data_IF_225487682277
#
_entry.id   IF_225487682277
#
_cell.length_a   1.000
_cell.length_b   1.000
_cell.length_c   1.000
_cell.angle_alpha   90.00
_cell.angle_beta   90.00
_cell.angle_gamma   90.00
#
_symmetry.space_group_name_H-M   'P 1'
#
loop_
_entity.id
_entity.type
_entity.pdbx_description
1 polymer ?
2 polymer ?
3 non-polymer ?
4 water ?
#
# COMPACT_ATOMS: atom_id res chain seq x y z
N UNK A 14 0.62 -9.91 14.00
CA UNK A 14 -0.40 -9.51 13.07
C UNK A 14 -1.67 -10.16 13.62
N UNK A 15 -2.84 -9.61 13.40
CA UNK A 15 -4.11 -10.28 13.63
C UNK A 15 -5.02 -9.75 12.53
N UNK A 16 -5.98 -10.55 12.10
CA UNK A 16 -7.07 -10.03 11.29
C UNK A 16 -8.02 -9.28 12.19
N UNK A 17 -8.84 -8.40 11.60
CA UNK A 17 -9.91 -7.69 12.30
C UNK A 17 -9.46 -6.61 13.29
N UNK A 18 -8.50 -6.85 14.18
CA UNK A 18 -7.90 -5.77 14.93
C UNK A 18 -6.88 -6.23 15.95
N UNK A 19 -5.60 -5.92 15.75
CA UNK A 19 -4.63 -6.00 16.83
C UNK A 19 -4.91 -4.83 17.76
N UNK A 20 -5.94 -4.94 18.61
CA UNK A 20 -6.34 -3.93 19.59
C UNK A 20 -6.35 -2.48 19.13
N UNK A 21 -5.17 -1.87 18.99
CA UNK A 21 -5.05 -0.47 18.62
C UNK A 21 -4.88 -0.31 17.10
N UNK A 22 -4.86 -1.37 16.30
CA UNK A 22 -4.45 -1.25 14.89
C UNK A 22 -5.38 -0.44 13.99
N UNK A 23 -4.83 0.37 13.07
CA UNK A 23 -5.68 1.23 12.28
C UNK A 23 -6.31 2.31 13.16
N UNK A 24 -5.95 2.45 14.45
CA UNK A 24 -6.22 3.62 15.24
C UNK A 24 -4.91 4.35 15.36
N UNK A 25 -4.71 5.40 14.57
CA UNK A 25 -3.49 6.22 14.57
C UNK A 25 -3.24 7.06 15.85
N UNK A 26 -2.13 7.00 16.58
CA UNK A 26 -1.86 7.82 17.77
C UNK A 26 -2.14 9.32 17.68
N UNK A 27 -1.86 9.89 16.52
CA UNK A 27 -2.10 11.31 16.31
C UNK A 27 -3.47 11.73 15.85
N UNK A 28 -4.35 10.79 15.45
CA UNK A 28 -5.65 11.14 14.86
C UNK A 28 -6.78 10.56 15.66
N UNK A 29 -7.15 9.30 15.49
CA UNK A 29 -8.32 8.72 16.14
C UNK A 29 -8.09 8.74 17.66
N UNK A 30 -6.91 8.33 18.13
CA UNK A 30 -6.66 8.32 19.56
C UNK A 30 -6.70 9.68 20.25
N UNK A 31 -6.49 10.76 19.48
CA UNK A 31 -6.64 12.13 19.97
C UNK A 31 -7.98 12.73 19.50
N UNK A 32 -8.95 11.88 19.15
CA UNK A 32 -10.08 12.22 18.31
C UNK A 32 -10.00 13.49 17.46
N UNK A 33 -8.95 13.54 16.64
CA UNK A 33 -8.84 14.47 15.52
C UNK A 33 -9.06 13.75 14.17
N UNK A 34 -9.70 14.42 13.22
CA UNK A 34 -9.90 13.85 11.90
C UNK A 34 -8.83 14.41 10.94
N UNK A 35 -8.34 13.64 10.00
CA UNK A 35 -7.44 14.18 8.98
C UNK A 35 -8.20 14.91 7.90
N UNK A 36 -7.44 15.82 7.32
CA UNK A 36 -7.87 16.67 6.23
C UNK A 36 -8.62 16.05 5.07
N UNK A 37 -8.54 14.74 4.79
CA UNK A 37 -9.32 14.17 3.72
C UNK A 37 -10.29 13.03 4.07
N UNK A 38 -10.51 12.68 5.35
CA UNK A 38 -11.39 11.55 5.64
C UNK A 38 -12.84 11.73 5.16
N UNK A 39 -13.37 12.95 5.19
CA UNK A 39 -14.76 13.23 4.83
C UNK A 39 -15.12 12.95 3.39
N UNK A 40 -14.10 13.03 2.53
CA UNK A 40 -14.23 12.56 1.14
C UNK A 40 -14.60 11.08 1.07
N UNK A 41 -14.24 10.27 2.07
CA UNK A 41 -14.44 8.84 2.09
C UNK A 41 -15.78 8.45 2.69
N UNK A 42 -16.06 9.07 3.83
CA UNK A 42 -17.38 9.04 4.40
C UNK A 42 -18.45 9.55 3.44
N UNK A 43 -18.28 10.70 2.78
CA UNK A 43 -18.99 11.04 1.54
C UNK A 43 -19.26 9.92 0.55
N UNK A 44 -18.20 9.17 0.21
CA UNK A 44 -18.32 8.11 -0.78
C UNK A 44 -19.12 6.94 -0.23
N UNK A 45 -19.08 6.81 1.10
CA UNK A 45 -19.86 5.78 1.77
C UNK A 45 -21.33 6.01 1.62
N UNK A 46 -21.83 7.22 1.97
CA UNK A 46 -23.26 7.54 1.85
C UNK A 46 -23.64 8.02 0.46
N UNK A 47 -22.71 7.99 -0.49
CA UNK A 47 -23.07 7.88 -1.88
C UNK A 47 -23.31 6.44 -2.34
N UNK A 48 -23.27 5.43 -1.46
CA UNK A 48 -23.49 4.05 -1.84
C UNK A 48 -23.98 3.25 -0.64
N UNK A 49 -23.85 1.93 -0.75
CA UNK A 49 -24.13 0.97 0.30
C UNK A 49 -23.47 -0.35 -0.09
N UNK B 1 2.71 9.48 -6.47
CA UNK B 1 1.25 9.52 -6.37
C UNK B 1 0.97 10.67 -7.32
N UNK B 2 0.03 10.58 -8.24
CA UNK B 2 -0.20 11.54 -9.27
C UNK B 2 -1.41 12.29 -8.73
N UNK B 3 -1.48 13.60 -8.90
CA UNK B 3 -2.59 14.42 -8.40
C UNK B 3 -2.94 14.31 -6.92
N UNK B 4 -1.96 13.89 -6.12
CA UNK B 4 -2.12 13.76 -4.68
C UNK B 4 -1.67 15.04 -4.04
N UNK B 5 -1.45 14.97 -2.74
CA UNK B 5 -1.16 16.15 -1.94
C UNK B 5 -0.24 15.76 -0.80
N UNK B 6 0.46 16.65 -0.10
CA UNK B 6 1.31 16.25 1.00
C UNK B 6 0.50 15.79 2.22
N UNK B 7 0.98 14.74 2.88
CA UNK B 7 0.18 14.10 3.92
C UNK B 7 0.41 14.83 5.22
N UNK B 8 -0.58 14.92 6.11
CA UNK B 8 -0.26 15.35 7.45
C UNK B 8 0.63 14.33 8.18
N UNK B 9 1.24 14.83 9.22
CA UNK B 9 2.22 14.01 9.90
C UNK B 9 1.49 13.00 10.79
N UNK B 10 1.94 11.75 10.85
CA UNK B 10 1.25 10.69 11.58
C UNK B 10 0.06 10.13 10.80
N UNK B 11 -0.07 10.47 9.51
CA UNK B 11 -1.15 10.01 8.65
C UNK B 11 -1.24 8.56 8.29
N UNK B 12 -0.24 7.86 7.71
CA UNK B 12 -0.25 6.40 7.63
C UNK B 12 0.87 6.02 8.59
N UNK B 13 0.69 5.76 9.90
CA UNK B 13 1.82 5.36 10.76
C UNK B 13 2.40 3.95 10.47
N UNK B 14 1.82 3.30 9.45
CA UNK B 14 2.11 1.96 8.98
C UNK B 14 2.92 1.98 7.69
N UNK B 15 3.33 3.17 7.24
CA UNK B 15 3.96 3.33 5.98
C UNK B 15 5.39 2.88 6.25
N UNK B 16 5.94 2.04 5.34
CA UNK B 16 7.30 1.46 5.40
C UNK B 16 7.99 1.81 4.07
N UNK B 17 9.25 2.31 4.00
CA UNK B 17 10.02 2.45 2.75
C UNK B 17 10.96 1.27 2.55
N UNK B 18 10.90 0.71 1.34
CA UNK B 18 11.70 -0.42 0.98
C UNK B 18 12.86 0.20 0.20
N UNK B 19 14.02 0.25 0.86
CA UNK B 19 15.27 0.73 0.29
C UNK B 19 16.29 -0.35 -0.02
N UNK B 20 17.04 -0.14 -1.09
CA UNK B 20 18.27 -0.84 -1.36
C UNK B 20 19.35 -0.31 -0.42
N UNK B 21 20.25 -1.22 -0.08
CA UNK B 21 21.13 -0.99 1.05
C UNK B 21 22.33 -0.22 0.55
N UNK B 22 23.07 -0.82 -0.36
CA UNK B 22 24.07 -0.09 -1.11
C UNK B 22 24.05 -0.31 -2.64
N UNK B 23 24.05 0.73 -3.49
CA UNK B 23 23.99 2.13 -3.09
C UNK B 23 22.57 2.53 -2.82
N UNK B 24 22.31 3.55 -1.99
CA UNK B 24 20.98 3.56 -1.38
C UNK B 24 19.92 3.93 -2.43
N UNK B 25 18.77 3.29 -2.63
CA UNK B 25 17.70 3.90 -3.38
C UNK B 25 16.39 3.35 -2.86
N UNK B 26 15.34 4.16 -2.89
CA UNK B 26 14.00 3.67 -2.70
C UNK B 26 13.51 2.84 -3.90
N UNK B 27 13.15 1.64 -3.53
CA UNK B 27 12.69 0.65 -4.45
C UNK B 27 11.16 0.60 -4.38
N UNK B 28 10.48 0.53 -3.21
CA UNK B 28 9.03 0.32 -3.11
C UNK B 28 8.53 0.89 -1.79
N UNK B 29 7.21 0.79 -1.65
CA UNK B 29 6.54 1.06 -0.39
C UNK B 29 6.16 -0.26 0.20
N UNK B 30 5.81 -0.27 1.46
CA UNK B 30 5.29 -1.46 2.09
C UNK B 30 4.52 -0.96 3.31
N UNK B 31 3.83 -1.77 4.11
CA UNK B 31 3.18 -1.36 5.33
C UNK B 31 3.57 -2.25 6.53
N UNK B 32 3.37 -1.73 7.73
CA UNK B 32 3.67 -2.39 8.99
C UNK B 32 2.33 -2.97 9.40
N UNK B 33 2.27 -4.28 9.45
CA UNK B 33 1.11 -4.97 10.00
C UNK B 33 1.36 -5.59 11.39
N UNK B 34 2.44 -5.24 12.09
CA UNK B 34 2.74 -5.62 13.47
C UNK B 34 4.15 -5.15 13.75
N UNK B 35 4.68 -5.27 14.98
CA UNK B 35 6.04 -4.85 15.21
C UNK B 35 7.11 -5.78 14.61
N UNK B 36 6.72 -6.89 13.96
CA UNK B 36 7.68 -7.74 13.24
C UNK B 36 7.51 -7.83 11.73
N UNK B 37 6.39 -7.38 11.14
CA UNK B 37 6.03 -7.88 9.83
C UNK B 37 5.62 -6.77 8.92
N UNK B 38 6.10 -6.92 7.71
CA UNK B 38 5.86 -5.92 6.75
C UNK B 38 5.24 -6.63 5.57
N UNK B 39 4.13 -6.07 5.09
CA UNK B 39 3.59 -6.57 3.84
C UNK B 39 4.03 -5.64 2.70
N UNK B 40 4.37 -6.13 1.51
CA UNK B 40 4.74 -5.27 0.36
C UNK B 40 4.34 -6.05 -0.90
N UNK B 41 4.65 -5.61 -2.11
CA UNK B 41 4.34 -6.43 -3.27
C UNK B 41 5.50 -7.37 -3.60
N UNK B 42 5.17 -8.51 -4.18
CA UNK B 42 6.14 -9.52 -4.60
C UNK B 42 7.02 -8.98 -5.70
N UNK B 43 6.47 -8.17 -6.62
CA UNK B 43 7.24 -7.67 -7.77
C UNK B 43 8.41 -6.83 -7.27
N UNK B 44 8.27 -6.29 -6.03
CA UNK B 44 9.31 -5.50 -5.41
C UNK B 44 10.60 -6.26 -5.17
N UNK B 45 10.54 -7.58 -5.10
CA UNK B 45 11.65 -8.39 -4.64
C UNK B 45 12.10 -9.19 -5.82
N UNK B 46 11.13 -9.88 -6.38
CA UNK B 46 11.46 -10.80 -7.44
C UNK B 46 10.78 -10.31 -8.73
N UNK B 47 11.41 -9.60 -9.68
CA UNK B 47 10.84 -9.62 -11.05
C UNK B 47 11.87 -10.22 -12.00
N UNK B 48 11.79 -11.52 -12.34
CA UNK B 48 12.73 -12.23 -13.21
C UNK B 48 12.91 -11.66 -14.63
N UNK B 49 11.94 -11.18 -15.44
CA UNK B 49 12.17 -10.44 -16.67
C UNK B 49 13.25 -9.36 -16.54
N UNK B 50 13.43 -8.81 -15.34
CA UNK B 50 14.39 -7.77 -15.15
C UNK B 50 15.55 -8.21 -14.26
N UNK B 51 15.83 -9.50 -14.18
CA UNK B 51 16.80 -10.05 -13.22
C UNK B 51 16.65 -9.71 -11.74
N UNK B 52 15.68 -8.89 -11.33
CA UNK B 52 15.40 -8.61 -9.95
C UNK B 52 15.00 -9.86 -9.18
N UNK B 53 15.90 -10.12 -8.21
CA UNK B 53 15.83 -11.21 -7.25
C UNK B 53 16.67 -10.84 -6.02
N UNK B 54 16.08 -9.91 -5.26
CA UNK B 54 16.62 -9.31 -4.06
C UNK B 54 16.52 -10.25 -2.86
N UNK B 55 17.63 -10.35 -2.11
CA UNK B 55 17.72 -11.12 -0.88
C UNK B 55 17.77 -10.22 0.36
N UNK B 56 17.77 -10.88 1.52
CA UNK B 56 17.64 -10.24 2.82
C UNK B 56 18.81 -9.26 3.08
N UNK B 57 19.97 -9.37 2.42
CA UNK B 57 20.99 -8.35 2.62
C UNK B 57 21.27 -7.51 1.40
N UNK B 58 20.23 -7.29 0.62
CA UNK B 58 20.26 -6.22 -0.36
C UNK B 58 19.47 -5.00 0.08
N UNK B 59 18.80 -5.11 1.22
CA UNK B 59 17.51 -4.44 1.44
C UNK B 59 17.54 -3.91 2.85
N UNK B 60 16.94 -2.77 3.10
CA UNK B 60 16.59 -2.41 4.44
C UNK B 60 15.25 -1.75 4.32
N UNK B 61 14.72 -1.33 5.45
CA UNK B 61 13.35 -0.85 5.52
C UNK B 61 13.43 0.37 6.42
N UNK B 62 12.82 1.48 6.03
CA UNK B 62 12.68 2.58 7.01
C UNK B 62 11.23 2.81 7.44
N UNK B 63 11.00 3.16 8.71
CA UNK B 63 9.67 3.30 9.29
C UNK B 63 9.57 4.65 10.00
N UNK B 64 8.37 5.23 10.08
CA UNK B 64 8.18 6.45 10.79
C UNK B 64 8.62 7.68 10.00
N UNK B 65 8.88 7.59 8.67
CA UNK B 65 9.28 8.78 7.92
C UNK B 65 8.11 9.60 7.43
N UNK B 66 8.36 10.85 7.10
CA UNK B 66 7.34 11.69 6.53
C UNK B 66 7.97 12.35 5.31
N UNK B 67 9.18 12.87 5.45
CA UNK B 67 9.90 13.45 4.34
C UNK B 67 10.62 12.29 3.68
N UNK B 68 10.77 12.30 2.36
CA UNK B 68 11.54 11.27 1.66
C UNK B 68 13.03 11.42 1.91
N UNK B 69 13.50 12.65 2.13
CA UNK B 69 14.92 12.87 2.03
C UNK B 69 15.69 12.59 3.32
N UNK B 70 15.49 13.39 4.37
CA UNK B 70 16.56 13.47 5.34
C UNK B 70 16.11 12.83 6.63
N UNK B 71 17.13 12.23 7.23
CA UNK B 71 16.99 11.46 8.45
C UNK B 71 16.28 12.19 9.58
N UNK B 72 15.05 11.73 9.84
CA UNK B 72 14.29 12.16 11.00
C UNK B 72 14.66 11.34 12.21
N UNK B 73 15.64 11.92 12.87
CA UNK B 73 16.39 11.35 13.98
C UNK B 73 15.64 10.69 15.14
N UNK B 74 14.72 11.47 15.69
CA UNK B 74 13.98 11.08 16.88
C UNK B 74 13.00 9.95 16.59
N UNK B 75 12.57 9.84 15.33
CA UNK B 75 11.33 9.14 15.05
C UNK B 75 11.50 7.99 14.07
N UNK B 76 12.57 7.89 13.29
CA UNK B 76 12.61 6.83 12.29
C UNK B 76 13.44 5.63 12.66
N UNK B 77 13.05 4.47 12.16
CA UNK B 77 13.73 3.23 12.46
C UNK B 77 14.21 2.77 11.09
N UNK B 78 15.49 2.48 11.00
CA UNK B 78 16.03 1.67 9.92
C UNK B 78 16.06 0.27 10.50
N UNK B 79 15.71 -0.72 9.68
CA UNK B 79 15.80 -2.08 10.12
C UNK B 79 16.06 -3.00 8.93
N UNK B 80 16.62 -4.13 9.34
CA UNK B 80 17.06 -5.13 8.43
C UNK B 80 16.07 -6.24 8.56
N UNK B 81 15.95 -6.98 7.48
CA UNK B 81 14.92 -7.97 7.37
C UNK B 81 15.73 -9.14 7.80
N UNK B 82 15.04 -9.98 8.52
CA UNK B 82 15.46 -11.31 8.74
C UNK B 82 15.08 -12.21 7.58
N UNK B 83 13.79 -12.33 7.14
CA UNK B 83 13.34 -13.31 6.11
C UNK B 83 12.46 -12.69 5.07
N UNK B 84 12.26 -13.41 3.96
CA UNK B 84 11.41 -12.92 2.89
C UNK B 84 10.47 -14.02 2.40
N UNK B 85 9.13 -13.82 2.44
CA UNK B 85 8.13 -14.83 2.07
C UNK B 85 7.39 -14.26 0.87
N UNK B 86 7.48 -14.89 -0.30
CA UNK B 86 6.85 -14.46 -1.55
C UNK B 86 5.85 -15.57 -1.81
N UNK B 87 4.65 -15.26 -2.33
CA UNK B 87 3.66 -16.27 -2.65
C UNK B 87 4.18 -17.21 -3.73
N UNK B 88 4.07 -18.55 -3.55
CA UNK B 88 4.33 -19.58 -4.54
C UNK B 88 3.61 -19.58 -5.89
N UNK B 89 2.35 -19.17 -5.88
CA UNK B 89 1.58 -19.00 -7.11
C UNK B 89 1.52 -17.54 -7.58
N UNK B 90 2.28 -16.59 -6.96
CA UNK B 90 2.78 -15.38 -7.65
C UNK B 90 3.18 -15.61 -9.09
N UNK B 91 2.55 -14.90 -10.04
CA UNK B 91 2.85 -15.03 -11.46
C UNK B 91 3.39 -13.80 -12.21
N UNK B 92 4.70 -13.75 -12.23
CA UNK B 92 5.44 -12.68 -12.92
C UNK B 92 5.43 -12.88 -14.42
N UNK B 93 5.01 -14.02 -14.93
CA UNK B 93 5.18 -14.23 -16.36
C UNK B 93 3.85 -14.01 -17.07
N UNK B 94 3.18 -12.89 -16.75
CA UNK B 94 1.82 -12.59 -17.23
C UNK B 94 1.34 -11.30 -16.58
N UNK B 95 0.75 -11.38 -15.39
CA UNK B 95 -0.18 -10.37 -14.95
C UNK B 95 0.07 -10.07 -13.48
N UNK B 96 1.13 -10.58 -12.84
CA UNK B 96 1.47 -10.33 -11.42
C UNK B 96 0.37 -10.73 -10.47
N UNK B 97 -0.14 -11.90 -10.78
CA UNK B 97 -1.16 -12.52 -9.96
C UNK B 97 -0.66 -13.03 -8.60
N UNK B 98 -1.42 -12.89 -7.49
CA UNK B 98 -0.96 -13.31 -6.15
C UNK B 98 0.35 -12.60 -5.74
N UNK B 99 0.35 -11.29 -6.02
CA UNK B 99 1.52 -10.45 -5.90
C UNK B 99 1.58 -9.88 -4.50
N UNK B 100 2.24 -10.65 -3.65
CA UNK B 100 2.27 -10.27 -2.24
C UNK B 100 3.50 -10.95 -1.62
N UNK B 101 4.07 -10.20 -0.69
CA UNK B 101 5.25 -10.63 -0.03
C UNK B 101 5.20 -10.06 1.38
N UNK B 102 5.74 -10.90 2.25
CA UNK B 102 5.88 -10.62 3.66
C UNK B 102 7.34 -10.66 4.03
N UNK B 103 7.71 -9.72 4.86
CA UNK B 103 9.11 -9.49 5.17
C UNK B 103 9.18 -9.61 6.69
N UNK B 104 10.07 -10.45 7.24
CA UNK B 104 10.18 -10.57 8.69
C UNK B 104 11.29 -9.61 9.11
N UNK B 105 11.00 -8.69 10.02
CA UNK B 105 12.05 -7.86 10.57
C UNK B 105 13.00 -8.66 11.45
N UNK B 106 14.23 -8.17 11.47
CA UNK B 106 15.31 -8.69 12.29
C UNK B 106 14.90 -8.71 13.75
N UNK B 107 14.55 -7.57 14.37
CA UNK B 107 13.99 -7.55 15.71
C UNK B 107 12.67 -6.79 15.70
N UNK B 108 11.77 -6.94 16.68
CA UNK B 108 10.65 -6.02 16.92
C UNK B 108 10.93 -4.51 16.88
N UNK B 109 9.95 -3.78 16.36
CA UNK B 109 9.97 -2.32 16.30
C UNK B 109 9.38 -1.88 17.63
N UNK B 110 9.89 -0.77 18.18
CA UNK B 110 9.21 -0.05 19.24
C UNK B 110 8.19 0.90 18.60
N UNK B 111 6.94 0.54 18.79
CA UNK B 111 5.83 1.37 18.37
C UNK B 111 5.84 2.78 18.98
N UNK B 112 5.25 3.70 18.27
CA UNK B 112 5.48 5.10 18.50
C UNK B 112 4.27 5.81 17.93
N UNK B 113 4.27 7.08 18.33
CA UNK B 113 3.33 8.07 17.83
C UNK B 113 3.37 8.20 16.29
N UNK B 114 4.50 7.86 15.67
CA UNK B 114 4.71 7.86 14.25
C UNK B 114 4.80 6.45 13.66
N UNK B 115 4.71 5.36 14.43
CA UNK B 115 4.92 4.00 13.91
C UNK B 115 3.90 3.10 14.59
N UNK B 116 3.00 2.51 13.83
CA UNK B 116 1.86 1.83 14.42
C UNK B 116 1.22 0.94 13.36
N UNK B 117 0.77 -0.33 13.60
CA UNK B 117 0.23 -1.25 12.61
C UNK B 117 -1.16 -0.88 12.13
N UNK B 118 -1.46 -1.45 10.97
CA UNK B 118 -2.70 -1.30 10.25
C UNK B 118 -3.41 -2.63 10.38
N UNK B 119 -4.72 -2.77 10.19
CA UNK B 119 -5.30 -4.07 10.34
C UNK B 119 -5.56 -4.69 8.99
N UNK B 120 -5.53 -6.01 9.02
CA UNK B 120 -5.96 -6.78 7.90
C UNK B 120 -7.47 -6.98 7.94
N UNK B 121 -8.17 -7.03 6.80
CA UNK B 121 -9.62 -7.03 6.76
C UNK B 121 -10.17 -8.35 7.27
N UNK B 122 -11.21 -8.28 8.09
CA UNK B 122 -12.06 -9.45 8.26
C UNK B 122 -13.08 -9.57 7.13
N UNK B 123 -13.67 -10.76 6.96
CA UNK B 123 -14.82 -11.10 6.12
C UNK B 123 -15.86 -10.00 5.98
N UNK B 124 -16.17 -9.38 7.11
CA UNK B 124 -17.34 -8.52 7.21
C UNK B 124 -17.03 -7.13 6.73
N UNK B 125 -15.88 -6.60 7.14
CA UNK B 125 -15.33 -5.41 6.54
C UNK B 125 -15.03 -5.57 5.06
N UNK B 126 -14.50 -6.70 4.55
CA UNK B 126 -14.46 -6.88 3.11
C UNK B 126 -15.89 -6.80 2.53
N UNK B 127 -16.89 -7.60 2.98
CA UNK B 127 -18.31 -7.43 2.61
C UNK B 127 -18.97 -6.06 2.74
N UNK B 128 -18.68 -5.29 3.75
CA UNK B 128 -19.25 -3.97 3.89
C UNK B 128 -18.48 -2.88 3.15
N UNK B 129 -17.16 -2.93 2.92
CA UNK B 129 -16.42 -1.79 2.35
C UNK B 129 -16.10 -1.91 0.89
N UNK B 130 -16.05 -3.11 0.36
CA UNK B 130 -15.67 -3.24 -1.03
C UNK B 130 -16.86 -3.11 -1.92
N UNK B 131 -17.19 -1.85 -2.19
CA UNK B 131 -18.17 -1.57 -3.20
C UNK B 131 -17.64 -0.52 -4.10
N UNK B 132 -17.87 -0.75 -5.40
CA UNK B 132 -17.71 0.27 -6.43
C UNK B 132 -18.27 1.65 -6.06
N UNK B 133 -17.41 2.64 -6.25
CA UNK B 133 -17.65 4.02 -5.87
C UNK B 133 -17.16 4.35 -4.47
N UNK B 134 -16.91 3.41 -3.54
CA UNK B 134 -16.38 3.74 -2.19
C UNK B 134 -14.92 4.08 -2.35
N UNK B 135 -14.36 5.07 -1.65
CA UNK B 135 -12.96 5.45 -1.83
C UNK B 135 -12.02 4.90 -0.75
N UNK B 136 -10.80 4.56 -1.12
CA UNK B 136 -9.80 4.25 -0.15
C UNK B 136 -8.59 5.13 -0.42
N UNK B 137 -7.54 4.94 0.35
CA UNK B 137 -6.47 5.87 0.48
C UNK B 137 -5.17 5.19 0.11
N UNK B 138 -4.56 5.72 -0.97
CA UNK B 138 -3.24 5.32 -1.39
C UNK B 138 -2.29 6.32 -0.76
N UNK B 139 -1.14 5.93 -0.20
CA UNK B 139 -0.10 6.91 0.05
C UNK B 139 1.23 6.46 -0.50
N UNK B 140 2.20 7.35 -0.72
CA UNK B 140 3.55 6.91 -1.05
C UNK B 140 4.51 8.02 -1.45
N UNK B 141 5.70 7.57 -1.80
CA UNK B 141 6.77 8.48 -2.09
C UNK B 141 7.19 8.54 -3.56
N UNK B 142 6.65 7.64 -4.40
CA UNK B 142 6.94 7.58 -5.82
C UNK B 142 6.64 8.85 -6.63
N UNK B 143 7.03 8.75 -7.90
CA UNK B 143 7.01 9.85 -8.84
C UNK B 143 5.60 10.43 -9.00
N UNK B 144 5.57 11.74 -9.20
CA UNK B 144 4.31 12.46 -9.30
C UNK B 144 3.82 12.51 -10.73
N UNK B 145 4.58 12.08 -11.73
CA UNK B 145 4.04 11.94 -13.09
C UNK B 145 4.75 10.73 -13.68
N UNK B 146 4.26 10.19 -14.78
CA UNK B 146 5.05 9.33 -15.64
C UNK B 146 6.35 10.01 -16.10
N UNK B 147 7.39 9.24 -16.40
CA UNK B 147 8.70 9.79 -16.73
C UNK B 147 9.33 8.83 -17.76
N UNK B 148 10.46 9.17 -18.37
CA UNK B 148 11.44 8.15 -18.70
C UNK B 148 12.50 8.38 -17.62
N UNK B 149 13.71 8.85 -17.91
CA UNK B 149 14.63 9.37 -16.91
C UNK B 149 15.61 10.22 -17.70
N UNK B 150 16.31 11.10 -17.01
CA UNK B 150 17.57 11.62 -17.52
C UNK B 150 18.60 11.11 -16.51
N UNK B 151 19.62 11.86 -16.11
CA UNK B 151 20.54 11.49 -15.04
C UNK B 151 19.86 11.14 -13.72
N UNK B 152 18.65 11.67 -13.52
CA UNK B 152 17.71 11.18 -12.53
C UNK B 152 16.33 11.41 -13.16
N UNK B 153 15.30 10.69 -12.77
CA UNK B 153 13.93 11.14 -13.05
C UNK B 153 13.64 12.21 -11.99
N UNK B 154 13.03 13.31 -12.40
CA UNK B 154 13.01 14.53 -11.61
C UNK B 154 11.92 14.55 -10.51
N UNK B 155 11.13 13.49 -10.32
CA UNK B 155 9.71 13.66 -10.03
C UNK B 155 9.37 13.31 -8.58
N UNK B 156 10.24 13.67 -7.63
CA UNK B 156 10.27 13.00 -6.34
C UNK B 156 9.75 13.94 -5.28
N UNK B 157 8.70 13.61 -4.54
CA UNK B 157 8.17 14.50 -3.52
C UNK B 157 9.06 14.56 -2.30
N UNK B 158 9.11 15.77 -1.73
CA UNK B 158 9.82 15.95 -0.46
C UNK B 158 9.17 15.24 0.70
N UNK B 159 7.84 15.07 0.64
CA UNK B 159 7.05 14.62 1.77
C UNK B 159 6.01 13.61 1.29
N UNK B 160 5.52 12.84 2.24
CA UNK B 160 4.62 11.75 1.91
C UNK B 160 3.35 12.31 1.23
N UNK B 161 3.02 11.73 0.08
CA UNK B 161 1.81 12.03 -0.70
C UNK B 161 0.56 11.18 -0.37
N UNK B 162 -0.64 11.80 -0.29
CA UNK B 162 -1.97 11.18 -0.27
C UNK B 162 -2.84 11.43 -1.49
N UNK B 163 -3.56 10.40 -1.93
CA UNK B 163 -4.67 10.50 -2.88
C UNK B 163 -5.77 9.57 -2.33
N UNK B 164 -7.05 9.98 -2.37
CA UNK B 164 -8.23 9.11 -2.22
C UNK B 164 -8.94 8.73 -3.52
N UNK B 165 -9.24 7.46 -3.81
CA UNK B 165 -9.58 6.99 -5.14
C UNK B 165 -10.62 5.88 -5.07
N UNK B 166 -11.77 6.01 -5.74
CA UNK B 166 -12.90 5.09 -5.68
C UNK B 166 -12.67 3.72 -6.27
N UNK B 167 -13.16 2.71 -5.57
CA UNK B 167 -13.19 1.36 -6.07
C UNK B 167 -13.89 1.28 -7.42
N UNK B 168 -13.43 0.52 -8.42
CA UNK B 168 -14.08 0.50 -9.71
C UNK B 168 -14.70 -0.87 -9.97
N UNK B 169 -15.77 -0.94 -10.74
CA UNK B 169 -16.44 -2.20 -10.89
C UNK B 169 -15.76 -3.00 -11.97
N UNK B 170 -15.71 -4.27 -11.57
CA UNK B 170 -14.96 -5.29 -12.24
C UNK B 170 -15.18 -5.36 -13.73
N UNK B 171 -16.32 -5.33 -14.45
CA UNK B 171 -16.37 -5.43 -15.92
C UNK B 171 -15.77 -4.18 -16.54
N UNK B 172 -15.64 -3.05 -15.83
CA UNK B 172 -14.93 -1.93 -16.35
C UNK B 172 -13.43 -2.11 -16.04
N UNK B 173 -12.93 -2.46 -14.83
CA UNK B 173 -11.52 -2.89 -14.65
C UNK B 173 -11.10 -3.86 -15.78
N UNK B 174 -11.93 -4.89 -15.98
CA UNK B 174 -11.77 -5.87 -17.04
C UNK B 174 -11.48 -5.30 -18.42
N UNK B 175 -12.36 -4.39 -18.81
CA UNK B 175 -12.40 -3.92 -20.16
C UNK B 175 -11.46 -2.72 -20.35
N UNK B 176 -10.82 -2.23 -19.26
CA UNK B 176 -9.73 -1.26 -19.34
C UNK B 176 -8.47 -1.83 -19.92
N UNK B 177 -8.36 -3.12 -20.21
CA UNK B 177 -7.05 -3.66 -20.35
C UNK B 177 -7.19 -4.86 -21.22
N UNK B 178 -6.04 -5.17 -21.80
CA UNK B 178 -5.91 -6.39 -22.56
C UNK B 178 -5.37 -7.45 -21.60
N UNK B 179 -4.79 -7.09 -20.44
CA UNK B 179 -4.29 -8.03 -19.45
C UNK B 179 -5.39 -8.84 -18.74
N UNK B 180 -5.13 -10.12 -18.55
CA UNK B 180 -6.01 -11.03 -17.82
C UNK B 180 -6.17 -10.66 -16.36
N UNK B 181 -7.37 -10.28 -15.90
CA UNK B 181 -7.59 -10.02 -14.49
C UNK B 181 -8.07 -11.29 -13.84
N UNK B 182 -7.77 -11.38 -12.54
CA UNK B 182 -8.02 -12.55 -11.75
C UNK B 182 -8.57 -12.02 -10.44
N UNK B 183 -9.24 -12.82 -9.63
CA UNK B 183 -9.94 -12.29 -8.46
C UNK B 183 -8.99 -11.87 -7.37
N UNK B 184 -7.69 -11.96 -7.61
CA UNK B 184 -6.70 -11.55 -6.62
C UNK B 184 -6.41 -10.09 -6.73
N UNK B 185 -6.96 -9.36 -7.72
CA UNK B 185 -6.65 -7.98 -7.97
C UNK B 185 -7.95 -7.23 -8.15
N UNK B 186 -8.02 -5.93 -7.84
CA UNK B 186 -9.14 -5.05 -8.15
C UNK B 186 -8.54 -3.79 -8.78
N UNK B 187 -9.27 -2.95 -9.50
CA UNK B 187 -8.76 -1.63 -9.82
C UNK B 187 -9.53 -0.51 -9.11
N UNK B 188 -8.90 0.65 -9.14
CA UNK B 188 -9.42 1.85 -8.53
C UNK B 188 -8.92 3.00 -9.39
N UNK B 189 -9.76 3.99 -9.58
CA UNK B 189 -9.41 5.31 -9.99
C UNK B 189 -10.65 6.02 -10.52
N UNK B 190 -10.51 7.25 -11.01
CA UNK B 190 -11.60 7.97 -11.63
C UNK B 190 -11.77 7.56 -13.06
N UNK B 191 -13.03 7.72 -13.51
CA UNK B 191 -13.41 7.33 -14.87
C UNK B 191 -13.20 8.56 -15.76
N UNK B 192 -12.95 8.50 -17.08
CA UNK B 192 -12.80 9.68 -17.94
C UNK B 192 -13.80 10.83 -17.74
N UNK B 193 -15.09 10.52 -17.65
CA UNK B 193 -16.10 11.55 -17.44
C UNK B 193 -16.04 12.26 -16.08
N UNK B 194 -15.44 11.66 -15.03
CA UNK B 194 -15.57 12.17 -13.67
C UNK B 194 -14.67 13.34 -13.41
N UNK B 195 -13.67 13.53 -14.28
CA UNK B 195 -12.78 14.67 -14.27
C UNK B 195 -12.12 14.95 -12.91
N UNK B 196 -12.07 14.09 -11.88
CA UNK B 196 -10.99 14.09 -10.90
C UNK B 196 -9.92 13.13 -11.40
N UNK B 197 -8.68 13.34 -10.95
CA UNK B 197 -7.62 12.43 -11.41
C UNK B 197 -6.80 11.84 -10.25
N UNK B 198 -5.83 10.95 -10.48
CA UNK B 198 -4.83 10.58 -9.49
C UNK B 198 -4.59 9.08 -9.55
N UNK B 199 -3.48 8.63 -9.00
CA UNK B 199 -3.00 7.27 -9.27
C UNK B 199 -1.69 7.10 -8.53
N UNK B 200 -1.35 5.86 -8.20
CA UNK B 200 0.00 5.54 -7.87
C UNK B 200 0.77 5.62 -9.17
N UNK B 201 2.08 5.63 -8.98
CA UNK B 201 3.07 5.64 -10.05
C UNK B 201 4.25 4.86 -9.45
N UNK B 202 5.40 5.07 -10.01
CA UNK B 202 6.49 4.13 -9.86
C UNK B 202 7.07 4.51 -8.52
N UNK B 203 7.60 3.55 -7.79
CA UNK B 203 8.07 3.84 -6.42
C UNK B 203 6.93 3.87 -5.37
N UNK B 204 5.63 3.97 -5.75
CA UNK B 204 4.53 3.80 -4.80
C UNK B 204 4.08 2.36 -4.64
N UNK B 205 4.42 1.51 -5.64
CA UNK B 205 4.08 0.08 -5.70
C UNK B 205 4.48 -0.64 -4.42
N UNK B 206 3.81 -1.72 -3.96
CA UNK B 206 4.10 -2.25 -2.67
C UNK B 206 3.35 -1.54 -1.53
N UNK B 207 2.86 -0.32 -1.69
CA UNK B 207 2.23 0.40 -0.60
C UNK B 207 0.75 0.09 -0.34
N UNK B 208 0.20 0.67 0.72
CA UNK B 208 -1.10 0.32 1.24
C UNK B 208 -2.19 1.01 0.39
N UNK B 209 -3.27 0.30 0.06
CA UNK B 209 -4.57 0.92 -0.23
C UNK B 209 -5.48 0.57 0.96
N UNK B 210 -5.75 1.54 1.82
CA UNK B 210 -6.42 1.40 3.08
C UNK B 210 -7.81 2.04 3.01
N UNK B 211 -8.75 1.58 3.81
CA UNK B 211 -10.10 2.14 3.87
C UNK B 211 -10.41 2.24 5.35
N UNK B 212 -11.06 3.29 5.80
CA UNK B 212 -11.51 3.37 7.19
C UNK B 212 -12.90 2.82 7.48
N UNK B 213 -13.08 1.81 8.36
CA UNK B 213 -14.41 1.36 8.74
C UNK B 213 -15.05 2.33 9.74
N UNK B 214 -16.20 2.96 9.38
CA UNK B 214 -16.92 3.88 10.26
C UNK B 214 -17.36 3.16 11.55
N UNK B 215 -17.77 1.93 11.38
CA UNK B 215 -18.17 0.97 12.37
C UNK B 215 -17.29 1.00 13.59
N UNK B 216 -15.97 0.87 13.46
CA UNK B 216 -15.14 0.82 14.64
C UNK B 216 -14.08 1.92 14.71
N UNK B 217 -14.16 2.83 13.75
CA UNK B 217 -13.14 3.80 13.51
C UNK B 217 -11.74 3.26 13.18
N UNK B 218 -11.50 2.02 12.76
CA UNK B 218 -10.17 1.58 12.36
C UNK B 218 -9.94 1.58 10.85
N UNK B 219 -8.68 1.77 10.45
CA UNK B 219 -8.17 1.59 9.09
C UNK B 219 -7.69 0.22 8.72
N UNK B 220 -8.11 -0.26 7.55
CA UNK B 220 -7.86 -1.61 7.14
C UNK B 220 -7.16 -1.49 5.82
N UNK B 221 -6.20 -2.37 5.57
CA UNK B 221 -5.49 -2.39 4.33
C UNK B 221 -6.19 -3.38 3.46
N UNK B 222 -6.89 -2.89 2.45
CA UNK B 222 -7.60 -3.78 1.55
C UNK B 222 -6.73 -4.12 0.32
N UNK B 223 -5.72 -3.30 0.02
CA UNK B 223 -4.99 -3.47 -1.22
C UNK B 223 -3.52 -3.29 -0.96
N UNK B 224 -2.74 -3.83 -1.91
CA UNK B 224 -1.32 -3.54 -2.09
C UNK B 224 -1.19 -2.94 -3.49
N UNK B 225 -0.48 -1.80 -3.68
CA UNK B 225 -0.25 -1.22 -5.01
C UNK B 225 0.50 -2.21 -5.90
N UNK B 226 -0.19 -2.67 -6.90
CA UNK B 226 0.36 -3.72 -7.73
C UNK B 226 0.83 -3.14 -9.05
N UNK B 227 0.04 -2.92 -10.10
CA UNK B 227 0.54 -2.63 -11.45
C UNK B 227 -0.39 -1.66 -12.14
N UNK B 228 0.07 -1.16 -13.28
CA UNK B 228 -0.63 -0.11 -13.99
C UNK B 228 -0.23 -0.13 -15.44
N UNK B 229 -0.95 0.43 -16.38
CA UNK B 229 -0.30 0.77 -17.64
C UNK B 229 0.07 2.25 -17.54
N UNK B 230 1.34 2.56 -17.20
CA UNK B 230 1.77 3.92 -16.96
C UNK B 230 1.17 4.51 -15.68
N UNK B 231 0.85 5.80 -15.54
CA UNK B 231 0.34 6.35 -14.28
C UNK B 231 -0.66 7.39 -14.71
N UNK B 232 -1.86 7.26 -14.14
CA UNK B 232 -3.01 8.18 -14.31
C UNK B 232 -3.47 8.47 -15.73
N UNK B 233 -3.21 7.55 -16.67
CA UNK B 233 -3.75 7.64 -18.02
C UNK B 233 -5.29 7.63 -17.90
N UNK B 234 -6.01 8.07 -18.93
CA UNK B 234 -7.45 8.16 -18.87
C UNK B 234 -7.95 6.87 -19.42
N UNK B 235 -9.15 6.49 -19.01
CA UNK B 235 -9.72 5.26 -19.48
C UNK B 235 -8.98 4.05 -18.87
N UNK B 236 -8.08 4.34 -17.93
CA UNK B 236 -7.08 3.42 -17.43
C UNK B 236 -7.18 3.54 -15.91
N UNK B 237 -7.01 2.41 -15.21
CA UNK B 237 -7.06 2.34 -13.76
C UNK B 237 -5.85 1.64 -13.18
N UNK B 238 -5.50 1.98 -11.93
CA UNK B 238 -4.49 1.26 -11.14
C UNK B 238 -4.96 -0.11 -10.62
N UNK B 239 -4.15 -1.16 -10.57
CA UNK B 239 -4.59 -2.42 -9.97
C UNK B 239 -3.86 -2.72 -8.72
N UNK B 240 -4.41 -3.60 -7.91
CA UNK B 240 -4.20 -3.59 -6.48
C UNK B 240 -4.40 -4.99 -5.97
N UNK B 241 -3.40 -5.55 -5.29
CA UNK B 241 -3.55 -6.83 -4.65
C UNK B 241 -4.64 -6.81 -3.60
N UNK B 242 -5.52 -7.74 -3.86
CA UNK B 242 -6.70 -7.88 -3.03
C UNK B 242 -6.25 -8.55 -1.76
N UNK B 243 -5.83 -7.82 -0.73
CA UNK B 243 -5.32 -8.44 0.51
C UNK B 243 -6.24 -9.49 1.13
N UNK B 244 -7.56 -9.24 1.22
CA UNK B 244 -8.46 -10.08 1.97
C UNK B 244 -8.43 -11.45 1.37
N UNK B 245 -8.48 -11.57 0.05
CA UNK B 245 -8.61 -12.92 -0.52
C UNK B 245 -7.32 -13.72 -0.21
N UNK B 246 -6.17 -13.03 -0.13
CA UNK B 246 -4.92 -13.71 0.10
C UNK B 246 -4.65 -13.74 1.60
N UNK B 247 -5.66 -13.48 2.43
CA UNK B 247 -5.57 -13.66 3.85
C UNK B 247 -5.28 -15.12 4.16
N UNK B 248 -5.80 -16.13 3.42
CA UNK B 248 -5.32 -17.49 3.58
C UNK B 248 -3.79 -17.57 3.60
N UNK B 249 -3.09 -16.96 2.65
CA UNK B 249 -1.63 -17.04 2.62
C UNK B 249 -0.98 -16.32 3.80
N UNK B 250 -1.46 -15.12 4.13
CA UNK B 250 -0.81 -14.26 5.11
C UNK B 250 -0.71 -14.93 6.47
N UNK B 251 -1.86 -15.36 6.94
CA UNK B 251 -1.91 -16.07 8.20
C UNK B 251 -1.16 -17.38 8.11
N UNK B 252 -1.04 -18.03 6.93
CA UNK B 252 -0.14 -19.18 6.77
C UNK B 252 1.23 -18.91 7.33
N UNK B 253 1.87 -18.06 6.59
CA UNK B 253 3.29 -17.91 6.71
C UNK B 253 3.64 -17.28 8.05
N UNK B 254 2.79 -16.38 8.58
CA UNK B 254 3.05 -15.76 9.87
C UNK B 254 2.97 -16.76 11.01
N UNK B 255 2.02 -17.70 10.99
CA UNK B 255 1.94 -18.69 12.05
C UNK B 255 2.73 -19.96 11.68
N UNK B 256 3.48 -19.89 10.57
CA UNK B 256 4.24 -20.94 9.87
C UNK B 256 3.33 -21.75 8.98
N UNK B 257 2.28 -22.26 9.59
CA UNK B 257 1.15 -22.84 8.91
C UNK B 257 0.03 -22.21 9.73
N UNK B 258 -1.18 -22.10 9.24
CA UNK B 258 -1.69 -20.75 9.25
C UNK B 258 -2.61 -20.53 8.05
N UNK B 259 -2.41 -21.28 6.98
CA UNK B 259 -3.38 -21.91 6.07
C UNK B 259 -2.60 -23.15 5.60
X LIG C 1 4.15 -0.72 -16.59
X LIG C 1 3.17 -0.55 -17.75
X LIG C 1 5.30 0.21 -16.81
X LIG C 1 1.58 -4.03 -15.87
X LIG C 1 2.06 -5.46 -16.06
X LIG C 1 3.40 -5.70 -15.44
X LIG C 1 4.34 -4.63 -15.96
X LIG C 1 5.68 -4.93 -15.98
X LIG C 1 6.60 -3.94 -16.18
X LIG C 1 6.15 -2.66 -16.32
X LIG C 1 4.79 -2.44 -16.50
X LIG C 1 3.84 -3.37 -16.24
X LIG C 1 1.13 -6.46 -15.44
X LIG C 1 2.54 -3.10 -16.46
X LIG C 1 3.43 0.00 -15.26
X LIG C 1 4.26 -0.05 -14.08
X LIG C 1 3.98 -1.33 -13.31
X LIG C 1 2.96 -1.92 -13.59
X LIG C 1 4.03 1.19 -13.22
X LIG C 1 2.64 1.68 -13.18
X LIG C 1 2.50 2.69 -12.08
X LIG C 1 1.11 3.10 -12.10
X LIG C 1 0.15 2.45 -11.43
X LIG C 1 0.41 1.57 -10.45
X LIG C 1 -1.11 2.75 -11.74
X LIG C 1 4.87 -1.90 -12.47
X LIG C 1 6.22 -1.37 -12.32
X LIG C 1 7.24 -2.56 -12.56
X LIG C 1 7.04 -3.84 -11.82
X LIG C 1 5.62 -4.24 -12.21
X LIG C 1 4.62 -3.17 -11.76
X LIG C 1 6.46 -0.64 -10.99
X LIG C 1 7.63 -0.48 -10.64
X LIG C 1 5.52 -0.15 -10.36
X LIG C 1 8.11 -4.85 -12.25
X LIG C 1 2.26 -2.19 -16.66
X LIG C 1 2.54 -0.38 -15.08
X LIG C 1 0.85 3.88 -12.62
X LIG C 1 1.36 1.37 -10.20
X LIG C 1 -0.32 1.10 -9.98
X LIG C 1 -1.33 3.42 -12.43
X LIG C 1 -1.85 2.29 -11.24
#
# INVERSE_FOLDING_TARGET
>A
TSEDHFQPFFNEKTFGAGEADCGLRPLFEKKQVQDQTEKELFESYIEGR
>B
IVEGQDAEVGLSPWQVMLFRKSPQELLCGASLISDRWVLTAAHCLLYPPWDKNFTVDDLLVRIGKHSRTRYERKVEKISMLDKIYIHPRYNWKENLDRDIALLKLKRPIELSDYIHPVCLPDKQTAAKLLHAGFKGRVTGWGNRRETWTTSVAEVQPSVLQVVNLPLVERPVCKASTRIRITDNMFCAGYKPGEGKRGDACEGDSGGPFVMKSPYNNRWYQMGIVSWGEGCDRDGKYGFYTHVFRLKKWIQKVIDRLGS
>C hetero
1 MIT S O1 O2 C1 C2 C3 C4 C5 C6 C7 C8 C9 C10 N N1 CA C O CB CG CD NE CZ NH1 NH2 N2 C11 C21 C31 C41 C51 C61 O11 O21 C71 HN H HE HH11 HH12 HH21 HH22
#
